data_IF_165473284586
#
_entry.id   IF_165473284586
#
_cell.length_a   1.000
_cell.length_b   1.000
_cell.length_c   1.000
_cell.angle_alpha   90.00
_cell.angle_beta   90.00
_cell.angle_gamma   90.00
#
_symmetry.space_group_name_H-M   'P 1'
#
loop_
_entity.id
_entity.type
_entity.pdbx_description
1 polymer ?
#
# COMPACT_ATOMS: atom_id res chain seq x y z
N UNK A 1 20.06 -24.55 1.02
CA UNK A 1 19.21 -24.32 -0.40
C UNK A 1 19.32 -22.86 -0.63
N UNK A 2 19.48 -22.20 -1.65
CA UNK A 2 19.56 -20.79 -1.30
C UNK A 2 18.31 -19.74 -1.84
N UNK A 3 18.42 -18.52 -2.04
CA UNK A 3 17.23 -18.06 -2.45
C UNK A 3 17.36 -16.87 -2.84
N UNK A 4 16.95 -16.63 -3.94
CA UNK A 4 16.79 -15.89 -4.77
C UNK A 4 15.68 -14.59 -5.18
N UNK A 5 16.06 -12.88 -4.58
CA UNK A 5 15.75 -11.71 -4.08
C UNK A 5 16.14 -10.90 -5.23
N UNK A 6 14.50 -10.21 -5.00
CA UNK A 6 15.10 -8.71 -5.78
C UNK A 6 15.50 -7.64 -4.55
N UNK A 7 16.49 -7.22 -4.62
CA UNK A 7 16.85 -6.47 -3.94
C UNK A 7 17.20 -4.43 -4.34
N UNK A 8 17.03 -3.66 -3.49
CA UNK A 8 17.40 -2.73 -4.02
C UNK A 8 18.60 -1.96 -3.98
N UNK A 9 19.76 -1.43 -5.31
CA UNK A 9 21.15 -0.96 -5.47
C UNK A 9 21.38 0.45 -5.53
N UNK A 10 20.70 0.61 -5.27
CA UNK A 10 20.51 2.77 -5.00
C UNK A 10 19.28 3.18 -5.98
N UNK A 11 19.75 4.34 -5.89
CA UNK A 11 18.47 5.26 -7.24
C UNK A 11 18.30 4.58 -8.57
N UNK A 12 17.16 4.06 -8.84
CA UNK A 12 16.94 4.18 -9.80
C UNK A 12 17.20 2.07 -10.90
N UNK A 13 17.95 1.32 -9.64
CA UNK A 13 18.68 0.15 -9.33
C UNK A 13 18.45 -0.94 -8.61
N UNK A 14 17.69 -1.96 -9.05
CA UNK A 14 17.71 -3.20 -8.52
C UNK A 14 17.96 -4.37 -9.32
N UNK A 15 18.50 -5.44 -8.34
CA UNK A 15 18.92 -6.97 -8.77
C UNK A 15 18.64 -7.81 -8.21
N UNK A 16 18.59 -8.91 -9.08
CA UNK A 16 18.10 -10.46 -8.01
C UNK A 16 19.69 -10.70 -7.77
N UNK A 17 19.22 -11.30 -6.51
CA UNK A 17 20.83 -11.41 -5.81
C UNK A 17 20.65 -12.66 -5.30
N UNK A 18 21.92 -13.95 -4.93
CA UNK A 18 21.26 -15.13 -4.14
C UNK A 18 21.72 -14.41 -2.65
N UNK A 19 20.58 -15.10 -1.62
CA UNK A 19 20.65 -15.19 -0.34
C UNK A 19 20.68 -16.15 0.42
N UNK A 20 20.58 -16.37 1.99
CA UNK A 20 20.40 -17.81 2.49
C UNK A 20 19.00 -18.25 2.25
N UNK A 21 18.39 -19.54 2.63
CA UNK A 21 17.41 -19.58 2.59
C UNK A 21 16.90 -19.10 3.70
N UNK A 22 15.92 -18.61 4.43
CA UNK A 22 14.99 -18.18 5.66
C UNK A 22 14.98 -19.16 6.91
N UNK A 23 15.62 -18.85 8.11
CA UNK A 23 14.81 -19.25 9.25
C UNK A 23 14.09 -19.16 10.50
N UNK A 24 13.51 -19.64 11.35
CA UNK A 24 13.09 -19.19 12.01
C UNK A 24 13.55 -17.97 13.13
N UNK A 25 14.57 -17.30 12.30
CA UNK A 25 15.44 -16.29 13.54
C UNK A 25 15.19 -15.26 12.46
N UNK A 26 15.50 -13.64 12.68
CA UNK A 26 15.39 -12.60 12.28
C UNK A 26 16.82 -12.37 12.20
N UNK A 27 17.85 -12.57 10.60
CA UNK A 27 18.85 -12.37 11.44
C UNK A 27 19.49 -11.16 10.71
N UNK A 28 20.43 -10.54 11.19
CA UNK A 28 21.39 -8.93 10.71
C UNK A 28 21.19 -9.07 9.27
N UNK A 29 21.20 -7.64 8.91
CA UNK A 29 21.13 -7.12 6.88
C UNK A 29 20.71 -6.06 7.03
N UNK A 30 20.66 -5.56 5.49
CA UNK A 30 20.19 -4.48 4.94
C UNK A 30 18.32 -3.89 5.34
N UNK A 31 18.65 -3.14 6.14
CA UNK A 31 17.61 -2.76 6.72
C UNK A 31 16.91 -3.22 7.97
N UNK A 32 17.50 -4.22 8.25
CA UNK A 32 16.75 -4.55 9.36
C UNK A 32 17.08 -4.07 10.56
N UNK A 33 15.82 -3.97 11.55
CA UNK A 33 16.74 -3.35 12.72
C UNK A 33 17.05 -3.84 14.17
N UNK A 34 18.51 -3.22 14.22
CA UNK A 34 19.25 -4.03 15.26
C UNK A 34 18.72 -4.65 16.92
N UNK A 35 17.41 -3.98 16.95
CA UNK A 35 17.13 -4.24 18.33
C UNK A 35 16.26 -5.74 17.92
N UNK A 36 15.66 -6.04 16.64
CA UNK A 36 15.28 -7.16 15.91
C UNK A 36 16.17 -8.45 15.81
N UNK A 37 17.10 -8.39 15.42
CA UNK A 37 17.93 -8.98 15.06
C UNK A 37 18.66 -10.36 16.38
N UNK A 38 18.46 -11.72 16.01
CA UNK A 38 18.10 -12.82 16.64
C UNK A 38 16.97 -13.35 17.51
N UNK A 39 15.92 -12.26 16.72
CA UNK A 39 14.62 -12.30 17.09
C UNK A 39 13.81 -13.33 16.49
N UNK A 40 13.23 -14.66 17.13
CA UNK A 40 13.18 -15.71 17.19
C UNK A 40 11.76 -15.73 17.13
N UNK A 41 10.96 -16.28 15.56
CA UNK A 41 10.12 -16.62 14.90
C UNK A 41 9.12 -17.86 15.04
N UNK A 42 9.29 -18.49 16.39
CA UNK A 42 8.89 -19.62 16.65
C UNK A 42 7.04 -19.96 16.05
N UNK A 43 6.43 -19.04 16.05
CA UNK A 43 5.05 -18.55 15.68
C UNK A 43 5.18 -18.23 14.52
N UNK A 44 5.81 -18.26 13.63
CA UNK A 44 6.22 -17.95 12.20
C UNK A 44 6.12 -18.92 10.80
N UNK A 45 6.06 -19.09 10.13
CA UNK A 45 6.32 -20.12 8.52
C UNK A 45 7.24 -19.59 7.86
N UNK A 46 7.80 -20.37 7.20
CA UNK A 46 8.05 -20.14 5.48
C UNK A 46 7.75 -20.34 4.47
N UNK A 47 7.16 -19.25 3.42
CA UNK A 47 6.48 -20.04 2.41
C UNK A 47 7.41 -19.73 0.92
N UNK A 48 7.34 -20.55 0.34
CA UNK A 48 7.74 -20.63 -1.46
C UNK A 48 6.65 -19.56 -1.93
N UNK A 49 7.38 -18.46 -2.40
CA UNK A 49 6.44 -17.34 -3.06
C UNK A 49 5.94 -17.86 -4.40
N UNK A 50 4.32 -17.67 -4.32
CA UNK A 50 3.59 -18.01 -5.97
C UNK A 50 3.83 -17.22 -6.83
N UNK A 51 3.24 -15.86 -6.04
CA UNK A 51 2.93 -14.76 -6.61
C UNK A 51 3.30 -13.19 -5.94
N UNK A 52 4.16 -12.09 -6.62
CA UNK A 52 3.89 -11.48 -5.80
C UNK A 52 3.96 -10.07 -6.51
N UNK A 53 3.60 -9.27 -5.94
CA UNK A 53 3.16 -7.64 -7.08
C UNK A 53 4.28 -6.58 -6.30
N UNK A 54 4.58 -5.79 -7.20
CA UNK A 54 5.09 -4.56 -7.18
C UNK A 54 4.15 -3.23 -6.75
N UNK A 55 4.68 -2.97 -5.60
CA UNK A 55 3.52 -2.04 -5.42
C UNK A 55 4.33 -0.39 -5.89
N UNK A 56 3.25 0.50 -5.47
CA UNK A 56 3.57 2.07 -5.78
C UNK A 56 5.08 2.25 -4.76
N UNK A 57 4.69 1.95 -3.51
CA UNK A 57 5.95 2.19 -2.35
C UNK A 57 7.28 1.71 -3.08
N UNK A 58 6.87 0.16 -3.53
CA UNK A 58 8.47 0.07 -3.92
C UNK A 58 9.16 0.58 -4.86
N UNK A 59 8.33 1.41 -5.74
CA UNK A 59 8.80 2.41 -6.71
C UNK A 59 8.96 3.89 -6.12
N UNK A 60 8.72 4.28 -5.33
CA UNK A 60 9.09 5.57 -4.05
C UNK A 60 10.48 5.13 -3.56
N UNK A 61 10.55 3.50 -3.40
CA UNK A 61 12.07 3.12 -2.74
C UNK A 61 13.26 3.11 -4.08
N UNK A 62 12.85 2.20 -4.93
CA UNK A 62 13.86 2.67 -6.32
C UNK A 62 13.74 3.71 -6.84
N UNK A 63 13.06 4.47 -6.90
CA UNK A 63 13.39 5.95 -7.16
C UNK A 63 14.41 6.84 -6.03
N UNK A 64 15.00 5.80 -4.93
CA UNK A 64 15.44 6.76 -3.90
C UNK A 64 14.52 8.16 -3.65
N UNK A 65 13.36 7.99 -3.17
CA UNK A 65 12.95 8.92 -2.30
C UNK A 65 12.59 8.14 -1.21
N UNK A 66 13.22 7.48 -0.23
CA UNK A 66 13.30 7.00 0.85
C UNK A 66 14.99 7.36 1.22
N UNK A 67 14.92 6.49 2.45
CA UNK A 67 16.14 6.60 3.33
C UNK A 67 16.54 4.53 3.41
N UNK A 68 16.18 4.37 1.85
CA UNK A 68 16.01 2.66 1.79
C UNK A 68 17.77 2.57 1.67
N UNK A 69 18.91 1.54 2.41
CA UNK A 69 19.66 1.11 2.17
C UNK A 69 19.95 0.24 1.17
N UNK A 70 20.76 0.28 0.10
CA UNK A 70 21.44 -0.97 -0.50
C UNK A 70 21.72 -1.93 -0.07
N UNK A 71 21.09 -3.40 -0.59
CA UNK A 71 20.78 -4.36 -0.38
C UNK A 71 19.53 -4.99 0.46
N UNK A 72 18.75 -4.13 -0.16
CA UNK A 72 17.50 -4.37 0.98
C UNK A 72 17.18 -5.17 -0.02
N UNK A 73 15.95 -6.29 0.72
CA UNK A 73 15.09 -7.37 -0.27
C UNK A 73 14.01 -7.13 -0.22
N UNK A 74 13.39 -6.32 -1.57
CA UNK A 74 12.37 -5.39 -1.83
C UNK A 74 10.74 -6.47 -1.41
N UNK A 75 9.39 -5.70 -1.60
CA UNK A 75 8.23 -6.69 -1.73
C UNK A 75 7.55 -6.82 -0.49
N UNK A 76 6.00 -6.65 -0.56
CA UNK A 76 5.00 -6.66 0.48
C UNK A 76 3.75 -7.19 0.15
N UNK A 77 3.67 -7.37 -0.83
CA UNK A 77 2.77 -8.01 -1.75
C UNK A 77 2.89 -9.89 -1.66
N UNK A 78 2.64 -10.62 -0.81
CA UNK A 78 3.46 -12.07 -0.78
C UNK A 78 1.81 -13.15 -0.74
N UNK A 79 1.85 -13.66 -1.89
CA UNK A 79 0.91 -14.82 -1.83
C UNK A 79 1.93 -16.18 -2.28
N UNK A 80 1.77 -17.08 -1.33
CA UNK A 80 2.76 -18.38 -1.82
C UNK A 80 2.37 -19.67 -0.62
N UNK A 81 3.29 -20.92 -0.72
CA UNK A 81 2.69 -22.28 0.04
C UNK A 81 3.58 -22.10 1.27
N UNK A 82 2.78 -22.32 2.24
CA UNK A 82 3.58 -22.86 3.23
C UNK A 82 4.51 -24.31 3.05
N UNK A 83 6.13 -24.52 3.11
CA UNK A 83 6.83 -25.22 3.14
C UNK A 83 7.12 -25.52 4.84
N UNK A 84 7.38 -24.91 5.50
CA UNK A 84 7.89 -25.15 6.66
C UNK A 84 6.83 -24.48 8.19
N UNK A 85 6.68 -24.56 9.31
CA UNK A 85 5.88 -24.14 10.15
C UNK A 85 6.79 -23.79 11.27
N UNK A 86 6.79 -22.88 11.87
CA UNK A 86 7.69 -23.03 13.33
C UNK A 86 6.69 -23.79 14.40
N UNK A 87 7.43 -24.21 15.68
CA UNK A 87 6.77 -25.32 16.68
C UNK A 87 5.21 -24.52 17.33
N UNK A 88 5.43 -23.30 17.50
CA UNK A 88 3.93 -23.15 17.88
C UNK A 88 3.35 -22.12 16.86
N UNK A 89 3.01 -22.80 15.90
CA UNK A 89 1.81 -22.50 15.14
C UNK A 89 0.95 -23.62 15.11
N UNK A 90 -0.35 -23.26 15.10
CA UNK A 90 -1.15 -24.23 15.46
C UNK A 90 -2.23 -24.26 14.19
N UNK A 91 -2.80 -23.17 13.07
CA UNK A 91 -3.94 -22.86 12.23
C UNK A 91 -3.19 -23.36 10.89
N UNK A 92 -2.50 -23.33 10.57
CA UNK A 92 -1.77 -23.20 9.26
C UNK A 92 -0.91 -24.40 9.16
N UNK A 93 -0.28 -25.02 7.81
CA UNK A 93 0.51 -26.34 8.05
C UNK A 93 1.23 -26.51 6.35
N UNK A 94 1.85 -27.38 6.47
CA UNK A 94 2.72 -27.29 5.47
C UNK A 94 1.74 -27.75 4.30
N UNK A 95 1.97 -27.22 2.88
CA UNK A 95 0.84 -27.34 1.79
C UNK A 95 -0.13 -26.03 1.47
N UNK A 96 -0.60 -25.57 2.59
CA UNK A 96 -1.35 -24.74 2.60
C UNK A 96 -1.16 -23.14 1.87
N UNK A 97 -2.16 -22.77 1.22
CA UNK A 97 -2.26 -21.67 -0.21
C UNK A 97 -2.58 -20.40 0.71
N UNK A 98 -1.22 -19.45 1.18
CA UNK A 98 -2.00 -18.16 1.61
C UNK A 98 -2.02 -17.11 1.30
N UNK A 99 -2.71 -15.83 1.28
CA UNK A 99 -2.29 -14.97 1.53
C UNK A 99 -1.66 -13.90 2.51
N UNK A 100 -0.91 -13.23 2.02
CA UNK A 100 -0.15 -12.47 3.61
C UNK A 100 0.20 -10.81 3.66
N UNK A 101 -0.62 -9.88 4.90
CA UNK A 101 -0.98 -8.54 4.53
C UNK A 101 0.33 -8.12 4.45
N UNK A 102 0.72 -6.56 4.01
CA UNK A 102 1.39 -5.75 3.99
C UNK A 102 2.21 -5.97 4.99
N UNK A 103 1.50 -5.61 5.82
CA UNK A 103 1.57 -5.15 7.26
C UNK A 103 1.65 -6.16 8.52
N UNK A 104 2.79 -6.35 9.10
CA UNK A 104 3.19 -7.52 10.36
C UNK A 104 2.42 -6.78 11.45
N UNK A 105 1.33 -7.79 11.99
CA UNK A 105 0.92 -7.56 13.44
C UNK A 105 1.03 -8.88 14.29
N UNK A 106 1.17 -8.25 15.59
CA UNK A 106 1.19 -9.69 16.61
C UNK A 106 -0.14 -10.11 17.36
N UNK A 107 -1.40 -10.06 16.86
CA UNK A 107 -1.95 -10.25 17.40
C UNK A 107 -2.30 -9.78 18.70
N UNK A 108 -1.33 -9.43 19.47
CA UNK A 108 -1.62 -9.68 21.12
C UNK A 108 -1.30 -8.33 22.04
N UNK A 109 -0.73 -7.61 21.56
CA UNK A 109 -0.56 -5.81 21.84
C UNK A 109 -1.86 -5.34 21.96
N UNK A 110 -1.97 -4.61 22.65
CA UNK A 110 -3.41 -3.74 22.44
C UNK A 110 -4.11 -3.22 21.46
N UNK A 111 -3.14 -2.56 20.30
CA UNK A 111 -3.64 -2.03 18.92
C UNK A 111 -4.12 -3.02 18.69
N UNK A 112 -3.47 -3.96 18.42
CA UNK A 112 -4.01 -5.38 17.80
C UNK A 112 -5.42 -6.19 18.50
N UNK A 113 -5.69 -6.26 19.92
CA UNK A 113 -6.57 -6.46 20.58
C UNK A 113 -7.53 -5.84 20.10
N UNK A 114 -7.44 -4.40 19.98
CA UNK A 114 -8.72 -3.46 19.13
C UNK A 114 -8.83 -3.36 18.04
N UNK A 115 -8.36 -4.30 17.10
CA UNK A 115 -8.58 -4.09 15.79
C UNK A 115 -7.76 -3.52 15.03
N UNK A 116 -6.80 -2.50 15.44
CA UNK A 116 -5.51 -1.50 15.02
C UNK A 116 -4.30 -2.05 14.62
N UNK A 117 -4.00 -3.25 13.78
CA UNK A 117 -3.32 -4.21 13.09
C UNK A 117 -2.02 -2.94 12.63
N UNK A 118 -2.43 -2.72 11.51
CA UNK A 118 -1.60 -1.66 11.25
C UNK A 118 -0.47 -0.93 12.09
N UNK A 119 -0.65 -0.22 13.62
CA UNK A 119 -0.32 0.28 14.49
C UNK A 119 0.50 -0.69 15.25
N UNK A 120 0.66 -2.02 15.25
CA UNK A 120 1.04 -2.77 16.19
C UNK A 120 2.81 -2.30 17.01
N UNK A 121 2.08 -2.42 18.41
CA UNK A 121 2.99 -1.98 19.28
C UNK A 121 4.58 -3.17 19.07
N UNK A 122 4.75 -4.21 19.03
CA UNK A 122 5.49 -5.31 19.41
C UNK A 122 6.51 -5.36 18.11
N UNK A 123 6.14 -5.44 16.84
CA UNK A 123 6.79 -5.70 15.81
C UNK A 123 7.97 -5.18 14.66
N UNK A 124 7.75 -3.61 15.47
CA UNK A 124 8.80 -2.61 15.04
C UNK A 124 9.02 -1.64 16.46
N UNK A 125 10.97 -1.79 16.94
CA UNK A 125 11.20 -1.26 18.02
C UNK A 125 11.26 0.06 18.17
N UNK A 126 11.12 0.70 17.03
CA UNK A 126 11.30 2.51 16.92
C UNK A 126 10.00 3.11 16.60
N UNK A 127 9.04 2.37 16.61
CA UNK A 127 7.72 2.97 15.98
C UNK A 127 6.50 1.78 15.80
N UNK A 128 5.25 2.65 16.07
CA UNK A 128 3.95 1.65 15.76
C UNK A 128 3.98 1.07 14.33
N UNK A 129 3.78 0.07 14.31
CA UNK A 129 3.52 -0.64 12.52
C UNK A 129 4.72 -1.14 12.43
N UNK A 130 4.80 -1.97 11.30
CA UNK A 130 5.91 -2.53 10.48
C UNK A 130 5.39 -3.52 8.93
N UNK A 131 6.23 -3.77 8.01
CA UNK A 131 5.95 -3.97 7.09
C UNK A 131 7.08 -4.92 6.51
N UNK A 132 6.92 -5.98 5.40
CA UNK A 132 8.03 -6.40 5.01
C UNK A 132 8.84 -5.97 3.78
N UNK A 133 10.31 -6.36 3.62
CA UNK A 133 11.15 -5.45 2.49
C UNK A 133 10.36 -3.67 2.39
N UNK A 134 10.19 -2.64 3.34
CA UNK A 134 10.14 -1.77 3.43
C UNK A 134 11.21 -0.92 4.53
N UNK A 135 11.91 0.22 4.12
CA UNK A 135 12.30 1.12 4.74
C UNK A 135 12.10 1.79 6.06
N UNK A 136 12.41 1.37 7.38
CA UNK A 136 11.89 1.78 8.91
C UNK A 136 11.04 1.07 9.18
N UNK A 137 10.19 0.08 8.53
CA UNK A 137 9.15 -0.49 8.77
C UNK A 137 9.40 -1.67 10.02
N UNK A 138 10.69 -2.20 10.82
CA UNK A 138 11.18 -2.91 11.83
C UNK A 138 11.76 -3.98 11.09
N UNK A 139 12.25 -3.32 9.81
CA UNK A 139 13.40 -4.66 9.08
C UNK A 139 12.89 -6.04 9.00
N UNK A 140 11.95 -6.08 8.25
CA UNK A 140 11.58 -7.66 8.26
C UNK A 140 11.71 -7.49 6.49
N UNK A 141 12.61 -8.90 6.21
CA UNK A 141 13.06 -9.14 4.68
C UNK A 141 11.96 -9.43 3.91
N UNK A 142 11.95 -8.45 2.67
CA UNK A 142 10.86 -8.62 1.73
C UNK A 142 10.60 -9.83 0.92
N UNK A 143 9.49 -10.12 0.38
CA UNK A 143 8.79 -11.01 -0.06
C UNK A 143 9.28 -11.44 -1.67
N UNK A 144 10.05 -10.15 -2.83
CA UNK A 144 10.28 -10.35 -3.79
C UNK A 144 11.57 -10.95 -3.86
N UNK A 145 10.81 -12.60 -3.13
CA UNK A 145 12.06 -13.56 -2.69
C UNK A 145 11.50 -15.09 -3.28
N UNK A 146 12.25 -16.07 -3.72
CA UNK A 146 11.81 -17.25 -3.65
C UNK A 146 11.13 -18.45 -2.27
N UNK A 147 11.57 -17.23 -1.21
CA UNK A 147 11.00 -18.21 -0.08
C UNK A 147 10.83 -16.89 1.11
N UNK A 148 9.98 -16.87 1.88
CA UNK A 148 9.96 -15.68 2.74
C UNK A 148 9.73 -16.29 4.06
N UNK A 149 9.96 -15.73 5.18
CA UNK A 149 9.97 -15.69 6.53
C UNK A 149 8.94 -15.05 7.07
N UNK A 150 7.26 -15.83 7.34
CA UNK A 150 6.24 -14.86 7.98
C UNK A 150 6.18 -14.82 9.38
N UNK A 151 6.69 -13.73 9.92
CA UNK A 151 6.12 -13.90 11.29
C UNK A 151 4.64 -13.97 11.87
N UNK A 152 3.99 -14.37 12.97
CA UNK A 152 2.81 -14.70 13.42
C UNK A 152 1.97 -15.24 12.37
N UNK A 153 1.92 -16.05 12.00
CA UNK A 153 1.76 -17.04 11.08
C UNK A 153 -0.47 -16.93 11.34
N UNK A 154 -0.86 -17.59 12.38
CA UNK A 154 -1.84 -17.86 12.48
C UNK A 154 -3.11 -17.00 12.50
N UNK A 155 -2.16 -14.97 13.07
CA UNK A 155 -3.04 -14.38 12.83
C UNK A 155 -2.65 -13.55 11.52
N UNK A 156 -1.48 -13.42 10.86
CA UNK A 156 -1.28 -12.54 9.61
C UNK A 156 -1.85 -13.23 8.38
N UNK A 157 -1.52 -14.49 8.35
CA UNK A 157 -2.00 -15.04 7.13
C UNK A 157 -3.51 -15.51 6.54
N UNK A 158 -3.62 -15.02 5.86
CA UNK A 158 -5.29 -15.59 5.20
C UNK A 158 -4.99 -16.68 4.46
N UNK A 159 -5.77 -18.09 4.97
CA UNK A 159 -5.70 -19.03 4.47
C UNK A 159 -6.89 -19.34 3.46
N UNK A 160 -6.29 -19.73 1.70
CA UNK A 160 -7.18 -20.16 1.00
C UNK A 160 -8.43 -21.24 1.57
N UNK A 161 -9.11 -20.92 1.01
CA UNK A 161 -9.84 -22.79 1.49
C UNK A 161 -10.00 -23.31 0.57
N UNK A 162 -10.01 -23.41 -0.78
CA UNK A 162 -9.73 -24.50 -1.66
C UNK A 162 -8.65 -23.78 -2.53
N UNK A 163 -7.53 -24.88 -2.40
CA UNK A 163 -6.25 -24.52 -3.11
C UNK A 163 -6.21 -24.34 -4.77
N UNK A 164 -6.55 -25.45 -5.00
CA UNK A 164 -6.74 -25.11 -6.84
C UNK A 164 -7.80 -24.31 -7.21
N UNK A 165 -9.29 -24.05 -6.33
CA UNK A 165 -9.81 -22.96 -7.04
C UNK A 165 -8.65 -21.60 -6.74
N UNK A 166 -7.74 -21.27 -6.09
CA UNK A 166 -7.33 -20.32 -6.03
C UNK A 166 -6.05 -20.46 -6.80
N UNK A 167 -5.43 -20.96 -7.12
CA UNK A 167 -4.60 -21.49 -7.96
C UNK A 167 -4.91 -21.24 -9.17
N UNK A 168 -6.17 -21.17 -9.72
CA UNK A 168 -6.71 -20.82 -10.95
C UNK A 168 -6.88 -19.35 -11.34
N UNK A 169 -6.75 -18.67 -9.81
CA UNK A 169 -7.09 -16.89 -9.80
C UNK A 169 -6.16 -16.38 -9.21
N UNK A 170 -5.31 -17.23 -9.10
CA UNK A 170 -4.39 -16.50 -8.32
C UNK A 170 -3.65 -15.35 -8.76
N UNK A 171 -3.73 -14.47 -9.96
CA UNK A 171 -3.67 -13.57 -10.43
C UNK A 171 -4.09 -12.31 -10.09
N UNK A 172 -5.76 -12.59 -9.71
CA UNK A 172 -6.52 -11.46 -8.83
C UNK A 172 -6.20 -12.07 -7.51
N UNK A 173 -6.17 -12.81 -7.30
CA UNK A 173 -5.93 -13.27 -5.59
C UNK A 173 -4.95 -12.60 -4.84
N UNK A 174 -3.59 -12.64 -5.66
CA UNK A 174 -2.50 -11.90 -5.12
C UNK A 174 -2.99 -10.42 -4.49
N UNK A 175 -3.90 -9.55 -5.67
CA UNK A 175 -4.01 -8.30 -4.96
C UNK A 175 -4.84 -8.19 -3.29
N UNK A 176 -4.72 -9.17 -2.87
CA UNK A 176 -5.48 -9.11 -1.20
C UNK A 176 -4.42 -9.08 -0.14
N UNK A 177 -2.76 -9.49 -0.54
CA UNK A 177 -1.58 -9.16 0.34
C UNK A 177 -1.81 -7.70 0.61
N UNK A 178 -2.58 -6.86 -0.55
CA UNK A 178 -1.94 -5.39 -0.25
C UNK A 178 -3.18 -4.15 -0.94
N UNK A 179 -2.88 -4.09 -2.19
CA UNK A 179 -3.64 -3.18 -3.16
C UNK A 179 -5.18 -3.13 -2.37
N UNK A 180 -5.82 -4.01 -2.73
CA UNK A 180 -7.16 -4.46 -2.47
C UNK A 180 -7.74 -3.63 -0.99
N UNK A 181 -6.98 -4.26 -0.26
CA UNK A 181 -7.50 -4.24 1.25
C UNK A 181 -6.91 -2.77 1.23
N UNK A 182 -6.04 -1.90 0.97
CA UNK A 182 -5.56 -0.79 1.19
C UNK A 182 -6.47 0.36 0.37
N UNK A 183 -6.96 0.01 -0.78
CA UNK A 183 -7.87 0.88 -1.57
C UNK A 183 -8.98 0.71 -0.85
N UNK A 184 -9.67 -0.64 -0.08
CA UNK A 184 -10.87 -0.63 1.04
C UNK A 184 -10.81 -0.29 1.63
N UNK A 185 -9.62 0.23 2.59
CA UNK A 185 -9.40 1.33 3.72
C UNK A 185 -9.41 2.39 4.01
N UNK A 186 -8.85 2.83 2.85
CA UNK A 186 -9.20 3.69 1.74
C UNK A 186 -10.60 4.55 1.64
N UNK A 187 -11.54 3.28 1.25
CA UNK A 187 -13.00 3.96 1.01
C UNK A 187 -13.57 4.35 2.70
N UNK A 188 -12.95 3.03 3.34
CA UNK A 188 -13.53 2.50 4.80
C UNK A 188 -13.35 4.40 5.83
N UNK A 189 -12.13 4.61 5.27
CA UNK A 189 -11.40 5.92 5.62
C UNK A 189 -12.31 7.18 5.47
N UNK A 190 -12.12 7.12 4.46
CA UNK A 190 -13.20 8.47 3.86
C UNK A 190 -14.75 8.55 4.11
N UNK A 191 -15.40 7.23 5.18
CA UNK A 191 -16.22 7.59 5.37
C UNK A 191 -17.76 6.95 4.31
N UNK A 192 -17.43 6.21 2.99
CA UNK A 192 -18.17 6.37 2.33
C UNK A 192 -19.28 4.95 3.15
N UNK A 193 -20.69 5.25 2.05
CA UNK A 193 -21.46 4.66 2.77
C UNK A 193 -22.48 4.83 1.34
N UNK A 194 -23.66 4.07 1.43
CA UNK A 194 -24.74 3.87 0.35
C UNK A 194 -25.39 5.31 0.23
N UNK A 195 -25.24 5.31 -1.50
CA UNK A 195 -25.77 7.09 -1.84
C UNK A 195 -24.45 8.15 -1.79
N UNK A 196 -23.46 7.74 -0.86
CA UNK A 196 -22.72 8.73 -1.25
C UNK A 196 -21.11 9.16 -2.67
N UNK A 197 -21.54 10.21 -2.91
CA UNK A 197 -20.33 10.57 -4.22
C UNK A 197 -19.17 10.45 -3.80
N UNK A 198 -18.05 9.96 -4.70
CA UNK A 198 -16.91 10.18 -4.01
C UNK A 198 -15.98 10.18 -4.94
N UNK A 199 -15.03 11.03 -5.02
CA UNK A 199 -13.61 10.98 -5.78
C UNK A 199 -12.52 10.54 -5.11
N UNK A 200 -12.06 10.01 -6.22
CA UNK A 200 -10.70 8.85 -5.99
C UNK A 200 -9.54 9.94 -6.83
N UNK A 201 -8.72 10.03 -6.18
CA UNK A 201 -7.18 11.09 -7.01
C UNK A 201 -6.43 9.74 -7.55
N UNK A 202 -5.69 9.24 -8.46
CA UNK A 202 -4.99 8.54 -8.78
C UNK A 202 -5.39 7.56 -9.36
N UNK A 203 -5.51 7.13 -10.44
CA UNK A 203 -6.22 5.40 -11.10
C UNK A 203 -5.21 4.69 -11.33
N UNK A 204 -4.16 4.33 -10.26
CA UNK A 204 -3.62 3.29 -10.57
C UNK A 204 -4.15 2.15 -9.56
N UNK A 205 -3.49 1.50 -9.42
CA UNK A 205 -3.76 -0.14 -8.55
C UNK A 205 -4.72 0.51 -7.31
N UNK A 206 -4.05 1.41 -6.07
CA UNK A 206 -4.56 1.35 -5.19
C UNK A 206 -6.31 2.30 -5.27
N UNK A 207 -5.98 3.03 -6.27
CA UNK A 207 -6.98 3.73 -6.54
C UNK A 207 -8.51 3.38 -7.28
N UNK A 208 -7.95 2.24 -8.53
CA UNK A 208 -8.67 1.13 -8.49
C UNK A 208 -9.60 0.46 -7.76
N UNK A 209 -9.00 0.03 -6.70
CA UNK A 209 -9.28 -0.71 -5.80
C UNK A 209 -10.62 0.10 -4.71
N UNK A 210 -9.93 1.45 -4.37
CA UNK A 210 -10.36 2.11 -3.85
C UNK A 210 -11.88 2.64 -4.28
N UNK A 211 -11.73 3.01 -6.05
CA UNK A 211 -13.39 3.12 -6.68
C UNK A 211 -14.08 1.48 -6.47
N UNK A 212 -13.47 0.69 -7.16
CA UNK A 212 -14.17 -0.56 -6.77
C UNK A 212 -14.81 -0.74 -5.29
N UNK A 213 -13.97 -0.58 -4.23
CA UNK A 213 -14.51 -0.77 -2.55
C UNK A 213 -15.79 0.38 -2.20
N UNK A 214 -15.53 1.64 -2.84
CA UNK A 214 -16.74 2.59 -2.87
C UNK A 214 -17.77 2.29 -3.53
N UNK A 215 -17.74 1.57 -4.74
CA UNK A 215 -19.21 1.08 -5.12
C UNK A 215 -19.27 -0.60 -4.15
N UNK A 216 -18.40 -1.44 -3.88
CA UNK A 216 -19.06 -2.23 -2.95
C UNK A 216 -19.91 -1.81 -1.88
N UNK A 217 -19.26 -0.30 -1.24
CA UNK A 217 -20.07 0.07 -0.10
C UNK A 217 -21.36 0.80 -0.32
N UNK A 218 -22.00 1.09 -1.84
CA UNK A 218 -22.70 1.85 -1.91
C UNK A 218 -22.63 2.90 -2.52
N UNK A 219 -21.80 3.47 -2.93
CA UNK A 219 -21.62 5.09 -3.65
C UNK A 219 -22.84 4.77 -4.67
N UNK A 220 -23.35 5.92 -4.62
CA UNK A 220 -23.84 6.05 -6.29
C UNK A 220 -23.08 6.84 -7.19
N UNK A 221 -21.92 7.29 -7.27
CA UNK A 221 -21.32 8.15 -7.99
C UNK A 221 -19.72 7.79 -7.91
N UNK A 222 -19.00 7.33 -8.42
CA UNK A 222 -17.34 6.97 -8.11
C UNK A 222 -16.70 7.57 -9.08
N UNK A 223 -15.99 8.85 -9.12
CA UNK A 223 -15.68 9.75 -9.81
C UNK A 223 -13.67 9.58 -9.43
N UNK A 224 -12.96 8.96 -10.61
CA UNK A 224 -11.88 8.95 -10.74
C UNK A 224 -10.87 10.02 -11.25
N UNK A 225 -9.67 10.72 -10.50
CA UNK A 225 -8.69 11.36 -11.92
C UNK A 225 -7.12 11.22 -11.56
N UNK A 226 -6.86 11.17 -12.80
CA UNK A 226 -5.66 10.80 -13.57
C UNK A 226 -5.10 11.30 -14.48
N UNK A 227 -3.83 11.63 -14.90
CA UNK A 227 -3.15 12.44 -15.99
C UNK A 227 -3.03 11.05 -17.16
N UNK A 228 -3.56 10.01 -16.63
CA UNK A 228 -2.84 9.03 -17.67
C UNK A 228 -4.26 8.37 -18.33
N UNK A 229 -4.24 8.87 -19.81
CA UNK A 229 -5.70 8.13 -20.30
C UNK A 229 -5.78 6.71 -20.47
N UNK A 230 -5.12 6.24 -20.45
CA UNK A 230 -4.98 4.36 -20.46
C UNK A 230 -5.09 4.24 -19.04
N UNK A 231 -5.17 4.44 -17.99
CA UNK A 231 -5.89 4.75 -16.36
C UNK A 231 -7.02 5.05 -16.55
N UNK A 232 -7.35 6.15 -16.93
CA UNK A 232 -9.20 6.57 -16.78
C UNK A 232 -9.47 5.88 -17.68
N UNK A 233 -9.12 5.34 -19.10
CA UNK A 233 -9.98 4.44 -19.58
C UNK A 233 -10.58 3.00 -18.91
N UNK A 234 -9.24 2.46 -17.72
CA UNK A 234 -9.37 1.76 -17.29
C UNK A 234 -10.64 1.65 -15.97
N UNK A 235 -10.89 3.01 -15.88
CA UNK A 235 -11.56 3.40 -13.99
C UNK A 235 -12.90 3.66 -15.29
N UNK A 236 -12.95 3.90 -16.35
CA UNK A 236 -13.92 4.02 -17.24
C UNK A 236 -15.08 2.76 -17.20
N UNK A 237 -13.86 1.54 -17.70
CA UNK A 237 -14.43 0.14 -17.82
C UNK A 237 -14.86 -0.12 -16.33
N UNK A 238 -14.58 -0.13 -15.35
CA UNK A 238 -15.19 -0.38 -14.03
C UNK A 238 -16.44 0.32 -13.21
N UNK A 239 -16.98 1.46 -14.27
CA UNK A 239 -18.04 2.27 -14.23
C UNK A 239 -18.16 3.17 -13.54
N UNK A 240 -16.75 3.76 -13.24
CA UNK A 240 -16.30 4.88 -12.97
C UNK A 240 -16.53 6.35 -14.02
N UNK A 241 -17.16 7.05 -13.38
CA UNK A 241 -16.86 8.63 -14.13
C UNK A 241 -15.16 9.03 -14.05
N UNK A 242 -14.81 9.84 -14.91
CA UNK A 242 -13.53 9.88 -14.82
C UNK A 242 -13.07 11.97 -14.85
N UNK A 243 -11.87 12.53 -14.57
CA UNK A 243 -11.71 13.25 -14.85
C UNK A 243 -10.21 13.39 -15.03
N UNK A 244 -9.79 13.86 -16.12
CA UNK A 244 -8.51 14.67 -17.10
C UNK A 244 -7.71 15.61 -16.15
N UNK A 245 -6.95 15.31 -15.31
CA UNK A 245 -6.06 16.28 -14.73
C UNK A 245 -4.67 16.81 -15.53
N UNK A 246 -4.84 16.76 -16.53
CA UNK A 246 -4.37 17.59 -17.94
C UNK A 246 -4.56 18.86 -17.94
N UNK A 247 -6.27 18.77 -17.92
CA UNK A 247 -7.32 20.06 -18.39
C UNK A 247 -7.30 20.61 -17.72
N UNK A 248 -7.19 20.46 -16.06
CA UNK A 248 -6.90 21.65 -14.68
C UNK A 248 -7.92 20.66 -14.07
N UNK A 249 -8.18 21.78 -12.57
CA UNK A 249 -8.36 21.51 -11.44
C UNK A 249 -9.69 20.23 -11.31
N UNK A 250 -9.63 19.49 -10.65
CA UNK A 250 -11.06 18.79 -10.40
C UNK A 250 -11.99 19.31 -9.69
N UNK A 251 -12.24 20.26 -8.90
CA UNK A 251 -13.35 21.06 -8.83
C UNK A 251 -14.59 21.31 -9.64
N UNK A 252 -13.81 22.23 -11.42
CA UNK A 252 -14.35 22.29 -12.16
C UNK A 252 -15.13 20.65 -13.77
N UNK A 253 -14.26 20.20 -13.22
CA UNK A 253 -14.77 18.94 -13.77
C UNK A 253 -15.85 18.18 -12.92
N UNK A 254 -15.56 17.83 -11.93
CA UNK A 254 -16.78 17.33 -10.60
C UNK A 254 -18.25 18.47 -10.83
N UNK A 255 -17.84 19.76 -11.05
CA UNK A 255 -19.24 20.46 -11.27
C UNK A 255 -20.25 20.02 -12.22
N UNK A 256 -19.05 19.80 -13.56
CA UNK A 256 -19.46 19.58 -14.91
C UNK A 256 -20.72 17.90 -15.41
N UNK A 257 -19.97 17.09 -13.74
CA UNK A 257 -20.32 15.80 -13.63
C UNK A 257 -21.60 15.87 -12.87
N UNK A 258 -21.67 16.70 -11.73
CA UNK A 258 -22.94 16.57 -10.67
C UNK A 258 -23.59 17.70 -9.79
N UNK A 259 -23.08 18.82 -11.15
CA UNK A 259 -23.98 20.22 -10.56
C UNK A 259 -23.50 20.85 -9.83
N UNK A 260 -22.32 20.09 -8.89
CA UNK A 260 -21.62 21.12 -7.81
C UNK A 260 -20.67 20.66 -7.97
N UNK A 261 -19.28 21.49 -7.30
CA UNK A 261 -17.54 21.06 -7.25
C UNK A 261 -17.90 20.73 -5.95
N UNK A 262 -18.63 19.71 -5.55
CA UNK A 262 -18.13 19.42 -4.22
C UNK A 262 -18.51 17.18 -4.59
N UNK A 263 -17.94 16.75 -3.22
CA UNK A 263 -18.45 15.01 -3.04
C UNK A 263 -18.43 15.08 -1.42
N UNK A 264 -19.11 13.55 -1.28
CA UNK A 264 -19.17 13.66 0.62
C UNK A 264 -17.81 13.00 0.45
N UNK A 265 -17.01 12.61 -0.24
CA UNK A 265 -15.69 11.93 0.04
C UNK A 265 -15.09 11.81 -0.57
N UNK A 266 -13.58 11.81 -0.33
CA UNK A 266 -12.57 11.88 -1.14
C UNK A 266 -11.56 11.17 -0.82
N UNK A 267 -10.77 10.56 -1.80
CA UNK A 267 -9.38 9.15 -1.28
C UNK A 267 -8.49 9.70 -2.24
N UNK A 268 -7.37 9.97 -1.21
CA UNK A 268 -5.70 10.11 -1.73
C UNK A 268 -5.20 8.73 -1.79
N UNK A 269 -5.00 8.11 -3.54
CA UNK A 269 -4.36 7.00 -3.58
C UNK A 269 -3.10 7.50 -4.68
N UNK A 270 -2.55 9.11 -4.50
CA UNK A 270 -1.31 9.47 -5.20
C UNK A 270 0.01 9.21 -4.09
N UNK A 271 -0.74 10.27 -3.52
CA UNK A 271 0.86 10.34 -2.18
C UNK A 271 1.42 11.62 -2.91
N UNK A 272 2.84 11.56 -1.52
CA UNK A 272 3.89 12.83 -2.08
C UNK A 272 4.62 12.76 -3.44
N UNK A 273 4.97 11.91 -4.63
CA UNK A 273 4.98 12.37 -5.74
C UNK A 273 4.10 12.58 -6.76
N UNK A 274 2.84 13.37 -6.07
CA UNK A 274 2.29 14.75 -7.02
C UNK A 274 2.86 15.35 -8.19
N UNK A 275 2.18 15.71 -8.83
CA UNK A 275 2.40 16.57 -10.33
C UNK A 275 1.22 17.61 -10.24
N UNK A 276 1.19 18.41 -10.34
CA UNK A 276 0.47 19.86 -10.55
C UNK A 276 -0.76 19.53 -11.44
N UNK A 277 -1.70 20.19 -11.38
CA UNK A 277 -2.51 20.10 -12.29
C UNK A 277 -3.13 21.00 -13.69
N UNK A 278 -3.62 20.56 -14.90
CA UNK A 278 -3.57 22.01 -15.93
C UNK A 278 -2.40 21.82 -16.11
N UNK A 279 -2.01 23.12 -16.73
CA UNK A 279 -0.13 23.99 -17.09
C UNK A 279 0.74 23.23 -16.41
N UNK A 280 0.38 23.48 -15.10
CA UNK A 280 1.40 22.04 -14.51
C UNK A 280 1.75 20.73 -13.97
N UNK A 281 1.02 20.17 -14.98
CA UNK A 281 1.17 18.83 -14.62
C UNK A 281 2.49 17.84 -15.38
N UNK A 282 3.22 18.95 -15.73
CA UNK A 282 4.79 18.12 -15.81
C UNK A 282 5.44 18.39 -14.55
N UNK A 283 4.87 19.49 -13.64
CA UNK A 283 5.96 18.85 -12.66
C UNK A 283 5.37 18.28 -11.45
N UNK A 284 6.19 18.43 -10.56
CA UNK A 284 6.49 17.89 -9.30
C UNK A 284 5.28 18.58 -8.06
N UNK A 285 4.56 18.36 -7.49
CA UNK A 285 4.11 19.34 -6.62
C UNK A 285 2.99 18.77 -5.24
N UNK A 286 4.05 18.06 -4.42
CA UNK A 286 3.61 17.18 -3.40
C UNK A 286 1.94 17.55 -2.87
N UNK A 287 1.92 18.27 -2.17
CA UNK A 287 0.68 18.75 -1.96
C UNK A 287 -0.45 19.24 -2.58
N UNK A 288 -0.43 18.79 -4.16
CA UNK A 288 -1.93 19.24 -4.72
C UNK A 288 -2.53 18.51 -4.77
N UNK A 289 -2.32 16.90 -4.63
CA UNK A 289 -3.86 15.95 -4.46
C UNK A 289 -4.16 16.54 -3.07
N UNK A 290 -3.79 16.34 -1.56
CA UNK A 290 -4.05 16.53 -0.84
C UNK A 290 -5.04 18.37 -0.66
N UNK A 291 -4.25 19.14 -0.90
CA UNK A 291 -5.10 20.39 -1.54
C UNK A 291 -6.00 20.35 -1.89
N UNK A 292 -6.35 19.51 -3.38
CA UNK A 292 -7.61 19.74 -4.25
C UNK A 292 -8.54 18.72 -3.68
N UNK A 293 -8.46 18.12 -2.93
CA UNK A 293 -9.52 16.52 -1.95
C UNK A 293 -9.85 17.71 -1.08
N UNK A 294 -9.37 18.35 -0.10
CA UNK A 294 -9.59 19.33 0.75
C UNK A 294 -10.89 20.53 0.17
N UNK A 295 -10.30 20.91 -0.67
CA UNK A 295 -10.77 21.80 -1.64
C UNK A 295 -12.23 21.19 -2.39
N UNK A 296 -12.25 20.07 -2.60
CA UNK A 296 -14.17 19.47 -3.39
C UNK A 296 -14.31 18.63 -2.26
N UNK A 297 -13.94 18.35 -0.83
CA UNK A 297 -14.78 17.35 0.24
C UNK A 297 -15.69 18.66 1.20
N UNK A 298 -17.09 18.76 0.48
CA UNK A 298 -18.33 19.18 1.17
C UNK A 298 -17.69 19.00 2.62
N UNK A 299 -18.47 20.40 3.48
CA UNK A 299 -18.23 20.71 4.64
C UNK A 299 -18.81 19.15 5.67
N UNK A 300 -17.96 18.96 6.68
CA UNK A 300 -18.59 17.25 7.52
C UNK A 300 -18.62 16.12 6.57
N UNK A 301 -17.54 16.35 5.14
CA UNK A 301 -17.11 15.26 4.82
C UNK A 301 -15.59 14.92 5.14
N UNK A 302 -15.54 13.64 4.55
CA UNK A 302 -13.69 13.08 4.81
C UNK A 302 -13.03 12.65 3.99
N UNK A 303 -12.28 12.59 4.63
CA UNK A 303 -10.71 12.29 3.24
C UNK A 303 -10.27 11.03 3.75
N UNK A 304 -10.20 9.76 2.96
CA UNK A 304 -9.08 8.60 3.25
C UNK A 304 -8.18 9.04 2.56
N UNK A 305 -6.60 8.61 2.94
CA UNK A 305 -5.37 8.88 2.67
C UNK A 305 -4.74 7.49 2.77
N UNK A 306 -4.89 6.80 2.03
CA UNK A 306 -3.97 5.62 1.47
C UNK A 306 -2.38 5.88 0.44
N UNK A 307 -2.39 7.13 0.64
CA UNK A 307 -1.22 8.02 -0.40
C UNK A 307 -0.56 8.15 1.05
N UNK A 308 1.17 7.76 -0.06
CA UNK A 308 1.90 8.09 1.28
C UNK A 308 2.79 8.53 1.04
N UNK A 309 3.22 9.61 2.54
CA UNK A 309 3.57 11.04 2.48
C UNK A 309 5.15 10.65 3.09
N UNK A 310 6.27 10.87 2.74
CA UNK A 310 7.74 10.59 3.80
C UNK A 310 8.32 11.81 4.25
N UNK A 311 8.43 12.36 5.07
CA UNK A 311 9.28 13.55 5.83
C UNK A 311 10.98 13.11 5.32
N UNK A 312 11.55 12.25 5.44
CA UNK A 312 12.78 12.31 4.66
C UNK A 312 13.30 11.94 3.60
N UNK A 313 12.65 12.25 2.61
CA UNK A 313 12.72 12.20 0.76
C UNK A 313 14.05 12.80 0.56
N UNK A 314 15.15 12.17 -0.06
CA UNK A 314 16.60 12.71 -0.53
C UNK A 314 16.18 13.02 -1.84
N UNK A 315 15.38 12.59 -2.76
CA UNK A 315 15.24 13.26 -4.13
C UNK A 315 15.42 12.18 -4.93
N UNK A 316 16.71 11.25 -4.71
CA UNK A 316 17.14 10.15 -5.78
C UNK A 316 17.25 10.19 -7.45
N UNK A 317 16.20 9.92 -8.05
CA UNK A 317 16.75 10.06 -9.31
C UNK A 317 16.12 11.56 -10.01
N UNK A 318 15.07 11.53 -9.56
CA UNK A 318 14.28 13.05 -9.78
C UNK A 318 14.59 14.03 -9.11
N UNK A 319 14.84 15.05 -9.45
CA UNK A 319 14.78 16.52 -8.39
C UNK A 319 13.69 16.32 -7.33
N UNK A 320 14.02 16.24 -6.23
CA UNK A 320 12.79 16.34 -5.22
C UNK A 320 12.41 17.41 -4.97
N UNK A 321 10.88 17.70 -5.61
CA UNK A 321 10.22 18.79 -4.88
C UNK A 321 9.84 18.46 -3.32
N UNK A 322 10.50 19.08 -2.79
CA UNK A 322 10.32 19.37 -0.77
C UNK A 322 8.97 19.08 -0.91
N UNK A 323 7.82 18.44 0.12
CA UNK A 323 7.03 18.33 0.65
C UNK A 323 6.81 19.87 1.01
N UNK A 324 5.51 20.93 0.08
CA UNK A 324 5.27 22.25 0.36
C UNK A 324 4.56 22.12 1.58
N UNK A 325 4.30 23.41 1.72
CA UNK A 325 2.60 23.36 2.80
C UNK A 325 2.07 22.94 2.80
N UNK A 326 1.40 22.26 3.61
CA UNK A 326 0.04 21.48 2.83
C UNK A 326 -1.01 22.74 3.53
N UNK A 327 -1.26 23.72 2.32
CA UNK A 327 -2.38 24.69 2.81
C UNK A 327 -4.04 24.10 3.56
N UNK A 328 -3.84 23.90 4.86
CA UNK A 328 -5.68 23.55 5.51
C UNK A 328 -6.14 24.97 5.08
N UNK A 329 -7.13 25.01 3.75
CA UNK A 329 -8.11 25.76 3.77
C UNK A 329 -9.17 25.65 5.04
N UNK A 330 -9.29 25.05 5.54
CA UNK A 330 -10.43 24.67 6.50
C UNK A 330 -10.57 25.70 7.28
N UNK A 331 -11.96 26.48 6.60
CA UNK A 331 -12.62 27.39 8.01
C UNK A 331 -12.54 26.93 9.15
N UNK A 332 -12.36 27.72 10.03
CA UNK A 332 -12.84 26.91 11.27
C UNK A 332 -14.76 26.19 11.31
N UNK A 333 -14.94 25.48 11.38
CA UNK A 333 -15.86 24.72 11.96
C UNK A 333 -16.29 23.01 10.84
N UNK A 334 -15.23 22.32 11.07
CA UNK A 334 -14.64 21.13 10.70
C UNK A 334 -14.90 20.00 11.98
#
# INVERSE_FOLDING_TARGET
MGNKAVSYQGPGKVAVIDTDYPDFVLHDGPGVNPANVGRRVDHGVILKTVATNICGSDQHMVRGRTTAPEGLVLGHEITGEVVEVGRDVEFVKVGDLVSVPFNISCGRCRNCKIGNTHICLNVNPDRPGSAYGYVDMGGWVGGQAEYVLVPYADWNVLKFPDRDQAMEKIMDLTMLSDIFPTGFHGAVGAGVKTGSTVYVAGAGPVGLAAATASQLLGAAVVIVGDMNEGRLAQARSFGCETVDLTKGEPAQQIEQLLGVPEVDCAIDAVGFEAKGHGGDSDHEAPATVLNSLMDITMAGGSVGIPGLYVTGDPGGIDEAAKIGSLSMRFGLGW
#
